data_IF_400737047706
#
_entry.id   IF_400737047706
#
_cell.length_a   1.000
_cell.length_b   1.000
_cell.length_c   1.000
_cell.angle_alpha   90.00
_cell.angle_beta   90.00
_cell.angle_gamma   90.00
#
_symmetry.space_group_name_H-M   'P 1'
#
loop_
_entity.id
_entity.type
_entity.pdbx_description
1 polymer ?
#
# COMPACT_ATOMS: atom_id res chain seq x y z
N UNK A 1 11.49 0.10 15.95
CA UNK A 1 11.31 0.34 14.29
C UNK A 1 11.57 -1.15 13.32
N UNK A 2 10.94 -1.29 12.22
CA UNK A 2 11.19 -2.69 11.89
C UNK A 2 11.08 -2.04 10.33
N UNK A 3 11.69 -2.99 9.09
CA UNK A 3 11.24 -2.67 7.90
C UNK A 3 10.92 -3.91 7.26
N UNK A 4 10.00 -3.85 6.68
CA UNK A 4 9.08 -5.09 5.93
C UNK A 4 8.76 -4.78 4.32
N UNK A 5 9.50 -6.10 3.72
CA UNK A 5 9.00 -6.00 2.67
C UNK A 5 8.07 -7.28 2.32
N UNK A 6 7.30 -7.07 1.61
CA UNK A 6 6.30 -8.51 1.12
C UNK A 6 6.58 -8.73 -0.55
N UNK A 7 7.09 -9.58 -0.77
CA UNK A 7 6.94 -9.85 -2.31
C UNK A 7 6.59 -10.96 -2.84
N UNK A 8 6.10 -12.14 -1.80
CA UNK A 8 4.49 -12.81 -2.27
C UNK A 8 3.50 -12.38 -1.54
N UNK A 9 2.12 -13.33 -2.03
CA UNK A 9 1.23 -13.07 -1.99
C UNK A 9 1.11 -13.53 -0.23
N UNK A 10 0.27 -12.75 0.71
CA UNK A 10 0.14 -13.05 2.27
C UNK A 10 -0.39 -11.66 2.97
N UNK A 11 -0.69 -12.12 3.90
CA UNK A 11 -1.26 -10.88 4.91
C UNK A 11 -0.29 -10.98 6.19
N UNK A 12 -0.18 -9.39 6.82
CA UNK A 12 0.60 -9.58 7.93
C UNK A 12 -0.46 -8.60 8.90
N UNK A 13 -0.03 -8.70 9.96
CA UNK A 13 -0.89 -7.80 11.27
C UNK A 13 0.02 -6.61 12.39
N UNK A 14 -0.16 -5.81 12.22
CA UNK A 14 0.19 -4.48 13.05
C UNK A 14 -0.51 -4.42 13.80
N UNK A 15 0.28 -3.51 15.07
CA UNK A 15 -0.64 -3.09 15.85
C UNK A 15 -0.27 -3.62 17.42
N UNK A 16 -0.25 -2.85 18.84
CA UNK A 16 0.53 -3.47 19.32
C UNK A 16 -1.06 -2.99 20.93
N UNK A 17 -0.51 -3.93 22.13
CA UNK A 17 -1.43 -3.51 23.07
C UNK A 17 -1.38 -2.12 24.01
N UNK A 18 0.04 -1.37 23.81
CA UNK A 18 0.89 -0.61 24.95
C UNK A 18 1.09 0.45 24.06
N UNK A 19 1.65 0.58 22.91
CA UNK A 19 2.33 1.45 21.91
C UNK A 19 1.13 2.01 20.52
N UNK A 20 1.54 2.87 20.22
CA UNK A 20 1.06 3.66 19.05
C UNK A 20 1.41 2.78 18.05
N UNK A 21 1.47 2.28 16.47
CA UNK A 21 1.80 2.28 15.51
C UNK A 21 1.95 3.17 14.43
N UNK A 22 2.90 3.54 13.76
CA UNK A 22 2.87 4.08 12.94
C UNK A 22 3.33 3.07 11.29
N UNK A 23 2.74 3.31 10.63
CA UNK A 23 2.88 2.21 9.33
C UNK A 23 2.76 3.51 8.21
N UNK A 24 3.89 3.72 7.41
CA UNK A 24 4.76 4.26 6.50
C UNK A 24 4.87 3.50 5.17
N UNK A 25 4.11 3.67 4.11
CA UNK A 25 4.42 2.40 2.76
C UNK A 25 5.25 3.56 1.89
N UNK A 26 6.32 2.79 2.06
CA UNK A 26 7.11 3.33 0.80
C UNK A 26 7.02 2.90 -0.68
N UNK A 27 6.78 1.55 -1.07
CA UNK A 27 6.37 0.67 -2.18
C UNK A 27 5.08 0.07 -2.07
N UNK A 28 5.23 -0.62 -3.40
CA UNK A 28 3.98 -1.24 -3.70
C UNK A 28 2.49 -0.84 -3.25
N UNK A 29 1.58 -1.64 -3.40
CA UNK A 29 0.53 -1.22 -2.81
C UNK A 29 -0.51 -2.58 -1.80
N UNK A 30 -1.25 -2.32 -1.13
CA UNK A 30 -2.02 -2.98 -0.10
C UNK A 30 -3.05 -2.73 0.46
N UNK A 31 -3.82 -4.00 1.09
CA UNK A 31 -5.02 -3.96 1.38
C UNK A 31 -5.38 -3.63 2.45
N UNK A 32 -5.68 -2.98 3.68
CA UNK A 32 -6.03 -2.90 4.54
C UNK A 32 -7.32 -3.34 5.07
N UNK A 33 -7.18 -4.23 6.18
CA UNK A 33 -8.35 -4.55 6.80
C UNK A 33 -8.51 -4.44 8.39
N UNK A 34 -10.12 -3.89 8.50
CA UNK A 34 -9.90 -3.29 10.02
C UNK A 34 -11.78 -3.64 10.30
N UNK A 35 -12.13 -4.99 10.68
CA UNK A 35 -13.32 -5.27 10.80
C UNK A 35 -14.26 -5.41 9.86
N UNK A 36 -15.13 -4.61 9.71
CA UNK A 36 -15.84 -4.67 8.38
C UNK A 36 -15.62 -3.19 7.65
N UNK A 37 -14.29 -2.92 7.62
CA UNK A 37 -14.07 -1.85 6.94
C UNK A 37 -12.49 -2.30 5.71
N UNK A 38 -12.39 -2.13 4.90
CA UNK A 38 -11.34 -2.35 3.74
C UNK A 38 -11.17 -0.83 3.24
N UNK A 39 -9.83 -0.53 3.00
CA UNK A 39 -9.22 0.54 2.14
C UNK A 39 -7.94 -0.03 1.55
N UNK A 40 -7.87 0.46 0.15
CA UNK A 40 -6.22 0.70 0.19
C UNK A 40 -4.89 1.49 0.51
N UNK A 41 -3.99 1.00 0.94
CA UNK A 41 -3.06 1.78 1.41
C UNK A 41 -1.71 1.45 -0.30
N UNK A 42 -1.15 2.73 -0.31
CA UNK A 42 -0.03 3.24 -1.45
C UNK A 42 1.03 4.20 -1.14
N UNK A 43 1.82 3.86 -2.04
CA UNK A 43 3.21 5.10 -1.32
C UNK A 43 2.74 6.08 -1.38
N UNK A 44 3.19 6.55 -0.04
CA UNK A 44 3.60 7.91 0.63
C UNK A 44 1.98 7.38 1.64
N UNK A 45 1.53 6.96 1.77
CA UNK A 45 0.52 6.58 2.85
C UNK A 45 1.01 6.48 4.34
N UNK A 46 0.29 7.10 4.72
CA UNK A 46 0.77 6.65 6.60
C UNK A 46 -0.47 6.14 7.32
N UNK A 47 -0.10 4.68 7.83
CA UNK A 47 -1.21 4.48 9.10
C UNK A 47 -0.71 4.19 10.57
N UNK A 48 -1.76 5.27 10.82
CA UNK A 48 -2.03 5.65 12.53
C UNK A 48 -2.91 4.22 12.92
N UNK A 49 -2.30 3.66 13.77
CA UNK A 49 -2.92 2.31 14.95
C UNK A 49 -2.63 2.73 16.64
N UNK A 50 -3.69 2.94 17.08
CA UNK A 50 -3.89 3.17 18.28
C UNK A 50 -3.51 2.00 19.31
N UNK A 51 -2.69 2.50 20.54
CA UNK A 51 -2.48 0.57 21.45
C UNK A 51 -3.92 0.20 21.43
N UNK A 52 -3.80 -1.33 21.87
CA UNK A 52 -4.67 -2.20 21.63
C UNK A 52 -5.40 -2.64 20.65
N UNK A 53 -5.36 -1.73 19.71
CA UNK A 53 -5.86 -2.32 18.12
C UNK A 53 -4.77 -2.71 17.71
N UNK A 54 -4.91 -3.12 16.01
CA UNK A 54 -4.48 -4.15 14.92
C UNK A 54 -5.03 -3.77 13.60
N UNK A 55 -4.34 -3.63 12.42
CA UNK A 55 -4.47 -3.49 11.12
C UNK A 55 -4.23 -4.39 10.61
N UNK A 56 -4.83 -5.46 9.79
CA UNK A 56 -4.05 -6.63 8.80
C UNK A 56 -3.96 -5.71 7.68
N UNK A 57 -2.73 -6.33 7.11
CA UNK A 57 -2.59 -5.54 5.54
C UNK A 57 -2.57 -7.18 4.94
N UNK A 58 -3.14 -6.99 3.86
CA UNK A 58 -2.90 -8.29 2.73
C UNK A 58 -2.57 -7.63 1.40
N UNK A 59 -1.31 -8.40 1.06
CA UNK A 59 -0.66 -8.40 0.00
C UNK A 59 -0.88 -8.91 -1.45
N UNK A 60 -0.98 -9.09 -2.37
CA UNK A 60 -1.09 -9.94 -3.69
C UNK A 60 0.27 -9.53 -4.87
N UNK A 61 0.58 -10.29 -4.86
CA UNK A 61 1.86 -10.26 -5.55
C UNK A 61 2.52 -9.65 -6.37
N UNK A 62 2.82 -8.77 -6.88
CA UNK A 62 2.95 -7.71 -7.70
C UNK A 62 4.51 -7.09 -8.31
N UNK A 63 4.13 -6.98 -9.17
CA UNK A 63 6.18 -6.31 -10.02
C UNK A 63 6.57 -5.54 -8.74
N UNK A 64 5.63 -4.31 -8.36
CA UNK A 64 6.40 -3.85 -7.10
C UNK A 64 6.05 -4.46 -5.67
N UNK A 65 7.22 -4.84 -4.84
CA UNK A 65 6.90 -5.68 -3.29
C UNK A 65 6.43 -4.28 -2.68
N UNK A 66 4.98 -5.05 -1.77
CA UNK A 66 5.20 -4.28 -0.43
C UNK A 66 5.77 -3.53 0.42
N UNK A 67 6.28 -2.41 0.81
CA UNK A 67 7.45 -1.58 1.24
C UNK A 67 6.79 -1.09 2.59
N UNK A 68 7.25 -1.30 3.60
CA UNK A 68 6.75 -0.37 4.74
C UNK A 68 8.12 -0.05 5.64
N UNK A 69 7.98 0.68 7.18
CA UNK A 69 8.61 1.29 7.27
C UNK A 69 7.53 1.05 8.63
N UNK A 70 7.69 0.54 9.80
CA UNK A 70 6.95 0.47 11.04
C UNK A 70 7.64 0.69 12.49
N UNK A 71 6.81 1.64 12.44
CA UNK A 71 7.54 2.49 14.12
C UNK A 71 6.73 2.10 14.96
N UNK A 72 7.03 1.88 16.33
CA UNK A 72 5.93 1.57 17.31
C UNK A 72 7.09 2.61 18.83
N UNK A 73 5.67 3.32 18.97
CA UNK A 73 5.96 4.17 19.70
C UNK A 73 5.16 4.27 21.47
N UNK A 74 6.02 4.15 22.13
CA UNK A 74 5.12 4.35 23.69
C UNK A 74 4.92 5.50 24.24
N UNK A 75 3.89 5.68 25.00
CA UNK A 75 3.26 7.50 25.55
C UNK A 75 4.36 7.65 26.48
N UNK A 76 5.61 6.92 26.94
CA UNK A 76 6.40 7.77 28.05
C UNK A 76 7.48 8.49 26.74
N UNK A 77 7.39 7.57 25.82
CA UNK A 77 8.84 8.48 24.59
C UNK A 77 8.28 9.19 24.09
N UNK A 78 6.31 9.81 24.02
CA UNK A 78 6.11 10.74 22.98
C UNK A 78 6.07 11.72 24.10
N UNK A 79 5.53 11.77 25.31
CA UNK A 79 5.80 12.69 26.14
C UNK A 79 7.52 13.24 26.44
N UNK A 80 8.31 12.87 26.86
CA UNK A 80 9.93 12.63 26.13
C UNK A 80 10.43 13.92 25.42
N UNK A 81 9.60 13.76 24.08
CA UNK A 81 9.89 14.48 23.00
C UNK A 81 8.80 15.87 23.43
N UNK A 82 7.51 15.94 23.79
CA UNK A 82 6.96 16.39 23.78
C UNK A 82 7.85 17.59 25.05
N UNK A 83 6.94 18.91 24.48
CA UNK A 83 7.48 20.16 25.13
C UNK A 83 6.11 21.05 25.68
N UNK A 84 6.46 22.24 26.35
CA UNK A 84 5.17 22.95 26.86
C UNK A 84 3.83 23.47 26.15
N UNK A 85 4.40 23.50 24.55
CA UNK A 85 3.36 23.83 23.75
C UNK A 85 2.75 22.95 22.57
N UNK A 86 3.45 21.83 22.76
CA UNK A 86 3.14 20.79 21.86
C UNK A 86 3.16 19.33 22.72
N UNK A 87 1.80 18.39 22.91
CA UNK A 87 1.54 17.90 23.54
C UNK A 87 1.78 16.35 22.13
N UNK A 88 2.57 15.43 21.86
CA UNK A 88 2.72 14.33 21.14
C UNK A 88 1.58 13.46 21.45
N UNK A 89 1.43 13.05 22.35
CA UNK A 89 0.59 11.61 22.73
C UNK A 89 -1.07 12.29 22.82
N UNK A 90 -1.27 13.57 23.30
CA UNK A 90 -2.48 14.18 23.09
C UNK A 90 -2.65 14.36 21.72
N UNK A 91 -1.75 14.33 20.44
CA UNK A 91 -2.27 14.96 19.47
C UNK A 91 -2.30 13.32 18.49
N UNK A 92 -2.03 11.78 19.18
CA UNK A 92 -2.55 10.68 18.44
C UNK A 92 -3.84 10.70 19.13
N UNK A 93 -4.35 11.21 20.00
CA UNK A 93 -5.80 11.45 20.40
C UNK A 93 -6.98 12.18 19.68
N UNK A 94 -6.26 13.01 19.45
CA UNK A 94 -7.54 14.15 18.48
C UNK A 94 -8.11 13.42 17.20
N UNK A 95 -7.21 12.02 16.45
CA UNK A 95 -7.62 11.20 15.84
C UNK A 95 -8.69 10.44 16.16
N UNK A 96 -9.90 10.78 15.84
CA UNK A 96 -11.35 9.95 16.15
C UNK A 96 -11.35 8.40 15.99
N UNK A 97 -10.21 8.22 15.07
CA UNK A 97 -10.58 6.52 14.38
C UNK A 97 -9.14 5.79 15.55
N UNK A 98 -9.85 4.23 15.41
CA UNK A 98 -9.08 3.38 15.88
C UNK A 98 -7.95 3.01 15.02
N UNK A 99 -7.75 2.84 13.83
CA UNK A 99 -6.87 3.01 12.84
C UNK A 99 -7.27 4.30 11.56
N UNK A 100 -6.02 5.34 11.54
CA UNK A 100 -6.46 6.09 10.65
C UNK A 100 -5.62 5.79 9.46
N UNK A 101 -5.93 6.53 7.95
CA UNK A 101 -4.84 6.33 7.01
C UNK A 101 -4.60 7.57 6.53
N UNK A 102 -3.85 8.27 5.99
CA UNK A 102 -3.45 9.26 5.48
C UNK A 102 -2.11 9.37 4.46
N UNK A 103 -2.83 10.11 3.18
CA UNK A 103 -2.07 10.54 2.23
C UNK A 103 -0.53 11.80 2.56
N UNK A 104 0.26 11.20 2.55
CA UNK A 104 1.46 12.56 2.81
C UNK A 104 1.79 13.41 1.61
N UNK A 105 1.82 14.31 1.13
CA UNK A 105 2.30 15.39 0.33
C UNK A 105 3.58 15.02 -0.04
N UNK A 106 4.13 14.61 -1.27
CA UNK A 106 5.25 14.04 -1.70
C UNK A 106 6.22 15.11 -1.19
N UNK A 107 6.30 15.92 -1.02
CA UNK A 107 8.08 16.83 0.26
C UNK A 107 7.93 15.79 1.71
N UNK A 108 6.56 16.26 1.77
CA UNK A 108 6.64 15.19 3.67
C UNK A 108 6.83 14.10 3.68
N UNK A 109 6.48 12.96 2.28
CA UNK A 109 6.70 11.35 2.12
C UNK A 109 8.15 11.47 1.97
N UNK A 110 8.73 12.29 0.92
CA UNK A 110 10.32 12.03 0.83
C UNK A 110 10.82 12.23 2.28
N UNK A 111 11.15 13.51 2.98
CA UNK A 111 11.51 13.24 4.09
C UNK A 111 11.35 12.68 5.21
N UNK A 112 10.04 11.89 5.40
CA UNK A 112 9.69 10.58 6.39
C UNK A 112 10.57 9.69 5.74
N UNK A 113 10.40 9.45 4.59
CA UNK A 113 10.78 7.69 3.71
C UNK A 113 12.80 8.18 4.23
N UNK A 114 13.48 9.27 3.90
CA UNK A 114 15.08 9.12 4.27
C UNK A 114 14.75 9.12 5.77
N UNK A 115 14.11 9.99 6.63
CA UNK A 115 14.59 9.91 8.38
C UNK A 115 13.57 8.13 8.52
N UNK A 116 13.30 7.78 7.81
CA UNK A 116 13.25 5.85 8.62
C UNK A 116 14.11 5.59 8.06
N UNK A 117 14.64 5.52 6.59
CA UNK A 117 15.64 4.64 6.65
C UNK A 117 16.85 4.73 7.71
N UNK A 118 17.36 5.92 7.50
CA UNK A 118 18.59 6.87 8.40
C UNK A 118 18.26 5.89 10.02
N UNK A 119 17.39 6.06 10.55
CA UNK A 119 16.91 5.59 12.01
C UNK A 119 17.11 4.03 11.43
N UNK A 120 16.63 3.39 10.59
CA UNK A 120 16.45 1.81 10.65
C UNK A 120 17.60 1.69 10.48
N UNK A 121 18.69 1.87 9.53
CA UNK A 121 20.23 1.95 9.50
C UNK A 121 21.26 1.86 10.91
N UNK A 122 20.62 2.92 11.36
CA UNK A 122 20.97 3.14 13.03
C UNK A 122 20.74 2.13 13.81
N UNK A 123 19.82 1.32 14.35
CA UNK A 123 19.60 0.20 15.18
C UNK A 123 20.74 -0.78 14.61
N UNK A 124 20.93 -1.33 13.59
CA UNK A 124 22.52 -1.72 13.19
C UNK A 124 24.19 -1.33 13.18
N UNK A 125 24.06 -0.05 13.59
CA UNK A 125 25.87 0.68 13.50
C UNK A 125 25.57 0.82 14.75
N UNK A 126 26.88 0.57 15.28
CA UNK A 126 28.09 1.02 16.15
C UNK A 126 27.42 2.06 16.35
N UNK A 127 27.33 2.88 18.19
CA UNK A 127 27.04 4.35 18.60
C UNK A 127 27.96 5.27 18.32
N UNK A 128 27.65 6.04 17.56
CA UNK A 128 28.80 7.22 17.30
C UNK A 128 28.64 8.26 18.36
N UNK A 129 29.55 9.11 18.11
CA UNK A 129 29.42 10.60 18.97
C UNK A 129 27.96 11.30 18.86
N UNK A 130 27.08 11.37 19.50
CA UNK A 130 26.05 12.20 20.04
C UNK A 130 24.57 11.51 20.00
N UNK A 131 25.22 9.98 19.92
CA UNK A 131 24.03 9.02 18.74
C UNK A 131 22.77 8.77 19.69
N UNK A 132 22.44 8.96 20.61
CA UNK A 132 20.93 9.44 21.56
C UNK A 132 20.25 10.26 20.89
N UNK A 133 21.07 11.65 20.92
CA UNK A 133 20.55 12.75 20.69
C UNK A 133 19.92 13.23 19.36
N UNK A 134 20.94 12.68 17.79
CA UNK A 134 20.85 12.29 16.74
C UNK A 134 19.39 11.05 17.14
N UNK A 135 19.49 10.48 16.89
CA UNK A 135 18.39 9.65 17.23
C UNK A 135 17.07 10.13 17.74
N UNK A 136 17.15 10.88 18.88
CA UNK A 136 15.79 11.26 19.37
C UNK A 136 15.64 12.75 18.50
N UNK A 137 16.41 13.67 17.89
CA UNK A 137 16.19 14.74 16.60
C UNK A 137 15.34 14.02 15.22
N UNK A 138 15.79 12.85 15.03
CA UNK A 138 15.26 12.14 13.90
C UNK A 138 13.88 11.56 14.18
N UNK A 139 13.42 11.23 15.47
CA UNK A 139 12.55 10.74 15.94
C UNK A 139 11.55 11.40 16.16
N UNK A 140 11.91 12.77 16.80
CA UNK A 140 11.13 13.56 16.55
C UNK A 140 10.45 14.39 15.59
N UNK A 141 11.37 14.68 14.63
CA UNK A 141 11.03 15.30 13.11
C UNK A 141 10.13 14.36 12.33
N UNK A 142 10.39 13.07 12.35
CA UNK A 142 9.36 11.71 12.17
C UNK A 142 8.21 12.30 12.28
N UNK A 143 7.98 12.22 13.91
CA UNK A 143 6.74 12.27 14.77
C UNK A 143 5.74 13.31 14.73
N UNK A 144 6.68 14.70 14.35
CA UNK A 144 6.02 15.76 13.65
C UNK A 144 5.54 15.69 12.29
N UNK A 145 6.35 15.35 11.45
CA UNK A 145 6.16 15.52 9.96
C UNK A 145 5.00 14.57 9.71
N UNK A 146 4.68 13.20 10.48
CA UNK A 146 3.72 12.33 10.14
C UNK A 146 2.19 12.81 11.26
N UNK A 147 2.35 13.49 11.74
CA UNK A 147 1.10 14.17 12.54
C UNK A 147 1.14 15.00 12.11
N UNK A 148 1.62 16.13 11.31
CA UNK A 148 1.53 17.52 10.68
C UNK A 148 0.53 16.45 9.27
N UNK A 149 1.07 15.76 8.54
CA UNK A 149 0.37 15.28 7.61
C UNK A 149 -1.19 14.87 8.03
N UNK A 150 -1.50 14.53 8.92
CA UNK A 150 -2.56 13.51 9.95
C UNK A 150 -4.00 15.25 10.16
N UNK A 151 -3.08 16.20 10.87
CA UNK A 151 -3.56 17.15 11.16
C UNK A 151 -4.29 18.36 9.68
N UNK A 152 -3.36 17.97 8.80
CA UNK A 152 -4.08 18.49 7.32
C UNK A 152 -5.07 18.17 6.77
N UNK A 153 -4.77 16.73 6.82
CA UNK A 153 -5.83 15.52 6.22
C UNK A 153 -7.12 16.30 7.14
N UNK A 154 -7.42 16.59 8.29
CA UNK A 154 -8.66 16.67 8.88
C UNK A 154 -9.02 17.87 8.16
N UNK A 155 -8.58 19.12 7.96
CA UNK A 155 -9.10 20.17 7.73
C UNK A 155 -9.18 20.36 5.86
N UNK A 156 -8.23 19.25 5.54
CA UNK A 156 -8.88 19.18 3.72
C UNK A 156 -9.52 18.24 3.72
N UNK A 157 -10.30 17.43 4.85
CA UNK A 157 -11.44 16.19 4.93
C UNK A 157 -12.63 16.40 5.13
N UNK A 158 -12.72 17.91 5.56
CA UNK A 158 -14.14 18.68 5.71
C UNK A 158 -14.32 19.51 4.52
N UNK A 159 -13.12 19.95 3.55
CA UNK A 159 -13.46 19.89 2.23
C UNK A 159 -13.51 18.86 1.29
N UNK A 160 -12.79 17.86 1.30
CA UNK A 160 -12.49 16.74 0.52
C UNK A 160 -13.34 15.50 0.40
N UNK A 161 -14.10 15.47 1.98
CA UNK A 161 -14.44 14.07 1.98
C UNK A 161 -15.09 13.22 1.11
N UNK A 162 -15.44 13.79 0.31
CA UNK A 162 -15.65 12.77 -1.35
C UNK A 162 -14.65 12.39 -2.26
N UNK A 163 -13.68 12.69 -2.09
CA UNK A 163 -12.86 12.93 -2.92
C UNK A 163 -11.88 10.98 -2.40
N UNK A 164 -11.51 10.99 -1.55
CA UNK A 164 -10.69 9.47 -1.29
C UNK A 164 -11.18 8.36 -1.17
N UNK A 165 -12.18 8.88 -0.40
CA UNK A 165 -13.42 7.37 -0.19
C UNK A 165 -13.91 7.24 -1.44
N UNK A 166 -14.23 7.48 -2.91
CA UNK A 166 -13.92 7.34 -4.24
C UNK A 166 -13.19 6.36 -4.42
N UNK A 167 -11.91 6.68 -4.53
CA UNK A 167 -10.81 6.25 -5.27
C UNK A 167 -10.59 4.84 -4.41
N UNK A 168 -10.67 4.63 -3.57
CA UNK A 168 -10.08 3.28 -2.31
C UNK A 168 -11.71 2.41 -2.62
N UNK A 169 -12.86 2.86 -2.72
CA UNK A 169 -13.96 2.12 -3.61
C UNK A 169 -13.91 1.45 -4.97
N UNK A 170 -13.38 2.60 -6.09
CA UNK A 170 -12.44 2.35 -7.17
C UNK A 170 -11.93 1.07 -7.21
N UNK A 171 -10.67 0.99 -6.07
CA UNK A 171 -9.48 0.17 -6.19
C UNK A 171 -10.30 -1.64 -5.64
N UNK A 172 -11.58 -1.67 -4.66
CA UNK A 172 -12.02 -2.62 -4.33
C UNK A 172 -12.73 -2.79 -5.42
N UNK A 173 -14.04 -2.09 -5.92
CA UNK A 173 -14.34 -2.37 -7.12
C UNK A 173 -13.83 -3.46 -8.40
N UNK A 174 -12.48 -2.51 -8.83
CA UNK A 174 -11.54 -3.20 -9.86
C UNK A 174 -10.86 -4.66 -9.64
N UNK A 175 -10.65 -4.84 -7.78
CA UNK A 175 -10.73 -6.18 -7.20
C UNK A 175 -11.82 -7.12 -7.23
N UNK A 176 -12.90 -6.72 -6.79
CA UNK A 176 -14.20 -7.80 -6.87
C UNK A 176 -14.71 -8.16 -8.29
N UNK A 177 -14.47 -7.55 -9.34
CA UNK A 177 -15.08 -7.62 -10.72
C UNK A 177 -13.47 -8.00 -11.24
N UNK A 178 -12.64 -8.28 -11.12
CA UNK A 178 -10.89 -7.89 -12.19
C UNK A 178 -11.80 -8.93 -13.52
N UNK A 179 -12.24 -10.03 -13.12
CA UNK A 179 -12.74 -10.93 -14.61
C UNK A 179 -13.96 -10.31 -15.42
N UNK A 180 -14.58 -9.33 -15.20
CA UNK A 180 -15.71 -8.61 -15.98
C UNK A 180 -15.32 -7.88 -16.60
N UNK A 181 -16.04 -7.24 -17.40
CA UNK A 181 -15.82 -6.00 -18.41
C UNK A 181 -15.97 -4.72 -17.53
N UNK A 182 -14.78 -4.15 -17.07
CA UNK A 182 -14.24 -2.84 -16.31
C UNK A 182 -13.90 -1.99 -17.41
N UNK A 183 -14.67 -1.12 -17.75
CA UNK A 183 -14.62 -0.17 -18.61
C UNK A 183 -14.06 1.59 -17.94
N UNK A 184 -13.35 2.15 -17.86
CA UNK A 184 -13.38 3.72 -17.12
C UNK A 184 -14.71 4.12 -17.67
N UNK A 185 -15.58 4.25 -18.38
CA UNK A 185 -17.26 4.37 -18.33
C UNK A 185 -18.02 3.93 -17.42
N UNK A 186 -18.21 2.36 -17.54
CA UNK A 186 -18.40 1.61 -15.83
C UNK A 186 -18.09 2.02 -14.70
N UNK A 187 -16.94 2.47 -14.72
CA UNK A 187 -16.36 3.39 -13.29
C UNK A 187 -16.46 4.73 -13.01
N UNK A 188 -16.89 5.48 -14.35
CA UNK A 188 -17.50 6.80 -14.17
C UNK A 188 -19.43 6.81 -14.37
N UNK A 189 -19.78 5.92 -14.43
CA UNK A 189 -21.12 5.58 -13.75
C UNK A 189 -21.54 5.11 -12.51
N UNK A 190 -20.95 4.29 -12.14
CA UNK A 190 -20.55 3.45 -10.69
C UNK A 190 -20.48 4.45 -9.63
N UNK A 191 -19.53 5.32 -9.97
CA UNK A 191 -19.20 6.12 -8.61
C UNK A 191 -19.58 7.36 -9.24
N UNK A 192 -19.66 8.09 -10.21
CA UNK A 192 -20.70 9.34 -10.56
C UNK A 192 -18.76 10.12 -10.02
N UNK A 193 -17.89 9.71 -10.87
CA UNK A 193 -16.83 10.57 -11.39
C UNK A 193 -15.99 10.78 -12.97
N UNK A 194 -15.83 11.81 -12.87
CA UNK A 194 -15.90 11.53 -14.31
C UNK A 194 -14.18 10.36 -14.84
N UNK A 195 -14.10 10.15 -16.01
CA UNK A 195 -13.03 9.47 -16.12
C UNK A 195 -11.70 10.10 -16.52
N UNK A 196 -11.87 11.50 -16.64
CA UNK A 196 -10.51 12.51 -16.33
C UNK A 196 -9.78 12.43 -14.92
N UNK A 197 -10.77 12.54 -14.08
CA UNK A 197 -10.04 12.68 -13.23
C UNK A 197 -10.12 11.37 -12.23
N UNK A 198 -10.52 9.67 -12.42
CA UNK A 198 -10.05 8.72 -12.37
C UNK A 198 -9.16 8.22 -12.55
N UNK A 199 -8.36 8.88 -14.45
CA UNK A 199 -7.10 8.24 -14.67
C UNK A 199 -6.54 9.04 -14.25
N UNK A 200 -6.24 10.49 -14.03
CA UNK A 200 -5.39 11.16 -13.03
C UNK A 200 -5.44 11.12 -11.82
N UNK A 201 -6.33 10.83 -10.93
CA UNK A 201 -5.85 10.16 -9.61
C UNK A 201 -5.24 8.60 -9.38
N UNK A 202 -6.12 8.00 -10.26
CA UNK A 202 -5.44 6.55 -10.18
C UNK A 202 -3.85 6.35 -10.54
N UNK A 203 -3.31 7.24 -11.66
CA UNK A 203 -1.57 7.38 -11.76
C UNK A 203 -1.63 8.12 -11.11
N UNK A 204 -1.68 8.90 -10.11
CA UNK A 204 -1.13 9.85 -9.19
C UNK A 204 -1.07 8.55 -7.62
N UNK A 205 -1.91 7.72 -7.32
CA UNK A 205 -1.80 7.09 -6.36
C UNK A 205 -0.79 5.53 -6.69
N UNK A 206 -1.14 5.34 -8.42
CA UNK A 206 -0.27 3.87 -8.41
C UNK A 206 1.08 4.16 -9.57
N UNK A 207 0.93 4.88 -9.77
CA UNK A 207 2.00 5.56 -11.25
C UNK A 207 1.33 4.80 -12.12
N UNK A 208 0.27 4.82 -12.47
CA UNK A 208 -0.08 3.88 -13.81
C UNK A 208 -1.54 3.64 -13.81
N UNK A 209 -2.04 3.37 -15.19
CA UNK A 209 -3.73 4.43 -15.71
C UNK A 209 -4.39 2.95 -15.02
N UNK A 210 -5.82 3.29 -14.99
CA UNK A 210 -6.72 2.09 -14.14
C UNK A 210 -6.69 0.62 -15.46
N UNK A 211 -6.29 1.19 -16.68
CA UNK A 211 -6.37 -0.12 -17.56
C UNK A 211 -5.22 -1.00 -17.51
N UNK A 212 -4.26 -0.15 -17.68
CA UNK A 212 -2.87 -0.96 -17.04
C UNK A 212 -2.63 -1.97 -15.83
N UNK A 213 -3.21 -1.10 -15.23
CA UNK A 213 -3.38 -1.58 -13.83
C UNK A 213 -4.38 -2.99 -13.16
N UNK A 214 -5.48 -3.34 -14.42
CA UNK A 214 -6.26 -3.80 -14.34
C UNK A 214 -5.64 -5.15 -15.04
N UNK A 215 -4.90 -4.79 -16.37
CA UNK A 215 -4.17 -5.98 -17.45
C UNK A 215 -3.26 -6.44 -16.91
N UNK A 216 -2.75 -5.94 -15.94
CA UNK A 216 -1.56 -6.28 -15.06
C UNK A 216 -1.87 -7.48 -13.84
N UNK A 217 -2.95 -7.02 -13.07
CA UNK A 217 -3.83 -8.09 -12.27
C UNK A 217 -4.41 -8.81 -12.94
N UNK A 218 -4.62 -8.87 -13.88
CA UNK A 218 -5.66 -9.87 -14.80
C UNK A 218 -4.18 -11.14 -14.94
N UNK A 219 -3.06 -10.91 -15.47
CA UNK A 219 -2.22 -11.54 -16.08
C UNK A 219 -1.62 -12.15 -15.13
N UNK A 220 -1.61 -11.36 -13.44
CA UNK A 220 -1.02 -12.05 -12.17
C UNK A 220 -1.36 -13.58 -12.06
N UNK A 221 -3.34 -12.95 -12.06
CA UNK A 221 -3.99 -14.02 -11.63
C UNK A 221 -3.91 -15.18 -13.02
N UNK A 222 -3.98 -15.17 -14.20
CA UNK A 222 -3.36 -16.15 -15.10
C UNK A 222 -2.21 -16.90 -15.04
N UNK A 223 -1.05 -15.88 -14.58
CA UNK A 223 0.17 -16.69 -14.37
C UNK A 223 -0.56 -17.36 -12.91
N UNK A 224 -1.21 -17.55 -12.06
CA UNK A 224 -1.67 -18.12 -10.92
C UNK A 224 -2.29 -19.37 -11.53
N UNK A 225 -3.00 -19.27 -12.61
CA UNK A 225 -3.67 -20.34 -13.03
C UNK A 225 -2.93 -21.22 -13.79
N UNK A 226 -1.96 -20.64 -14.05
CA UNK A 226 -0.62 -21.72 -15.39
C UNK A 226 -0.10 -22.19 -14.54
N UNK A 227 0.58 -21.82 -13.20
CA UNK A 227 1.13 -22.64 -12.21
C UNK A 227 0.17 -23.37 -11.04
N UNK A 228 -0.88 -23.05 -11.17
CA UNK A 228 -1.86 -24.57 -10.93
C UNK A 228 -2.14 -25.90 -12.31
N UNK A 229 -1.35 -25.35 -13.48
CA UNK A 229 -1.41 -26.18 -14.21
C UNK A 229 -2.61 -26.70 -14.83
N UNK A 230 -3.44 -25.41 -14.81
CA UNK A 230 -4.82 -25.29 -15.96
C UNK A 230 -4.45 -24.93 -17.64
N UNK A 231 -4.62 -25.52 -18.32
CA UNK A 231 -4.96 -25.11 -19.91
C UNK A 231 -4.98 -23.75 -20.14
N UNK A 232 -3.88 -23.06 -20.86
CA UNK A 232 -3.93 -22.28 -21.49
C UNK A 232 -5.49 -21.36 -21.96
N UNK A 233 -6.60 -21.93 -22.42
CA UNK A 233 -7.84 -21.71 -23.11
C UNK A 233 -8.06 -21.53 -21.72
N UNK A 234 -8.48 -22.26 -20.52
CA UNK A 234 -8.96 -22.10 -19.56
C UNK A 234 -8.46 -20.66 -18.38
N UNK A 235 -7.15 -20.83 -18.90
CA UNK A 235 -6.20 -19.71 -18.00
C UNK A 235 -7.03 -18.14 -18.57
N UNK A 236 -6.71 -17.63 -19.92
CA UNK A 236 -7.60 -16.62 -20.58
C UNK A 236 -8.99 -15.68 -20.33
N UNK A 237 -9.77 -17.68 -20.55
CA UNK A 237 -10.90 -17.04 -19.74
C UNK A 237 -11.64 -16.65 -18.34
N UNK A 238 -10.66 -17.55 -17.87
CA UNK A 238 -10.94 -16.86 -16.24
C UNK A 238 -10.19 -16.04 -15.98
N UNK A 239 -9.03 -15.32 -16.54
CA UNK A 239 -8.39 -14.27 -16.08
C UNK A 239 -9.10 -13.35 -16.65
N UNK A 240 -10.44 -13.35 -17.38
CA UNK A 240 -11.18 -11.88 -17.52
C UNK A 240 -10.53 -11.31 -18.65
N UNK A 241 -10.09 -11.95 -20.03
CA UNK A 241 -9.33 -11.43 -20.94
C UNK A 241 -10.60 -11.81 -22.14
N UNK A 242 -10.63 -10.75 -22.84
CA UNK A 242 -12.32 -10.74 -23.91
C UNK A 242 -11.23 -11.50 -25.52
N UNK A 243 -10.22 -12.25 -25.36
CA UNK A 243 -9.84 -12.92 -26.08
C UNK A 243 -8.54 -13.20 -26.38
N UNK A 244 -7.83 -14.10 -26.91
CA UNK A 244 -6.40 -14.73 -26.76
C UNK A 244 -5.53 -14.01 -27.02
N UNK A 245 -5.87 -13.58 -28.44
CA UNK A 245 -5.19 -12.42 -29.04
C UNK A 245 -4.84 -11.32 -27.95
N UNK A 246 -5.79 -11.00 -27.54
CA UNK A 246 -5.22 -9.85 -26.42
C UNK A 246 -4.10 -10.26 -25.21
N UNK A 247 -4.62 -11.26 -24.50
CA UNK A 247 -4.11 -11.60 -23.60
C UNK A 247 -2.45 -12.21 -23.81
N UNK A 248 -2.16 -12.95 -25.06
CA UNK A 248 -1.14 -13.71 -25.53
C UNK A 248 0.22 -12.36 -25.69
N UNK A 249 -0.69 -11.42 -26.47
CA UNK A 249 0.54 -9.84 -26.45
C UNK A 249 0.84 -9.30 -25.03
N UNK A 250 -0.16 -8.87 -24.27
CA UNK A 250 -0.34 -8.64 -22.74
C UNK A 250 1.10 -9.45 -22.64
N UNK A 251 0.85 -10.63 -21.86
CA UNK A 251 1.23 -11.74 -21.01
C UNK A 251 3.00 -11.88 -21.44
N UNK A 252 2.84 -12.04 -23.43
CA UNK A 252 4.30 -11.81 -24.01
C UNK A 252 4.99 -10.03 -23.14
N UNK A 253 4.47 -9.22 -23.17
CA UNK A 253 5.10 -7.50 -23.03
C UNK A 253 5.34 -7.93 -21.36
N UNK A 254 4.86 -8.41 -20.84
CA UNK A 254 4.96 -8.39 -19.33
C UNK A 254 6.00 -9.20 -19.07
N UNK A 255 6.01 -10.30 -19.05
CA UNK A 255 6.77 -11.61 -18.93
C UNK A 255 7.96 -11.95 -19.36
N UNK A 256 8.18 -11.47 -20.75
CA UNK A 256 8.84 -11.61 -21.67
C UNK A 256 8.89 -12.80 -22.79
N UNK A 257 8.55 -13.67 -21.87
CA UNK A 257 8.08 -14.87 -22.63
C UNK A 257 6.63 -15.26 -23.00
N UNK A 258 6.31 -16.19 -24.44
CA UNK A 258 4.77 -16.26 -24.47
C UNK A 258 4.05 -17.27 -23.53
N UNK A 259 3.33 -17.47 -23.22
CA UNK A 259 1.89 -17.77 -21.97
C UNK A 259 2.39 -19.67 -22.10
N UNK A 260 2.32 -20.41 -23.56
CA UNK A 260 2.82 -21.18 -23.86
C UNK A 260 4.43 -21.79 -22.96
N UNK A 261 5.06 -20.69 -23.53
CA UNK A 261 6.48 -20.85 -23.27
C UNK A 261 6.90 -21.52 -21.83
N UNK A 262 5.92 -19.91 -20.58
CA UNK A 262 5.78 -20.39 -19.70
C UNK A 262 5.65 -21.60 -18.59
N UNK A 263 4.50 -21.90 -19.28
CA UNK A 263 3.77 -23.60 -18.75
C UNK A 263 4.51 -23.99 -19.07
N UNK A 264 5.54 -24.61 -20.37
CA UNK A 264 6.49 -25.49 -20.72
C UNK A 264 7.69 -25.46 -19.47
N UNK A 265 8.35 -24.05 -19.21
CA UNK A 265 9.06 -24.31 -18.60
C UNK A 265 9.21 -24.58 -17.10
N UNK A 266 7.80 -23.99 -16.47
CA UNK A 266 7.31 -25.06 -15.46
C UNK A 266 6.74 -26.63 -15.31
N UNK A 267 6.52 -26.88 -16.29
CA UNK A 267 6.68 -28.17 -16.30
C UNK A 267 7.67 -29.21 -16.36
N UNK A 268 9.23 -28.19 -16.95
CA UNK A 268 10.24 -28.86 -17.12
C UNK A 268 10.85 -28.95 -15.58
N UNK A 269 11.11 -28.09 -14.76
CA UNK A 269 11.19 -27.30 -13.47
C UNK A 269 10.39 -28.74 -12.54
N UNK A 270 9.19 -28.74 -12.57
CA UNK A 270 8.83 -30.03 -11.64
C UNK A 270 9.29 -31.24 -12.04
N UNK A 271 9.57 -31.71 -12.98
CA UNK A 271 9.62 -33.04 -13.39
C UNK A 271 11.46 -33.23 -13.07
N UNK A 272 12.00 -31.99 -12.70
CA UNK A 272 13.64 -31.75 -12.52
C UNK A 272 13.59 -32.01 -11.01
N UNK A 273 12.82 -32.08 -10.16
CA UNK A 273 12.52 -32.07 -8.92
C UNK A 273 11.50 -33.52 -7.95
#
# INVERSE_FOLDING_TARGET
>A
MEYVKIEDSGQRSFGQKKNHTIIFVTGGVGYLRQENEKAVCTMEDLIFVKPGNKVRIEYRKNKYPLELYVLYVGTELLQSLSDENTRLDEAFDIVPFQVKTVHSESESAMLIKNISKKLYSMLKESPKFAHTLYEKSLLTMLLVLALRSSVKEDVQLKLNKKKHVVMDDIFIYIREHLTEDISLERLENEFYVSRYHIVREFKKMTGETPHSYIVKSRLDLCRHYIEQGKSIREVYELGGFGGYNHFFRAFKKEYGVTPMQYYKNLQIDRNER
#
